data_IF_075993185850
#
_entry.id   IF_075993185850
#
_cell.length_a   1.000
_cell.length_b   1.000
_cell.length_c   1.000
_cell.angle_alpha   90.00
_cell.angle_beta   90.00
_cell.angle_gamma   90.00
#
_symmetry.space_group_name_H-M   'P 1'
#
loop_
_entity.id
_entity.type
_entity.pdbx_description
1 polymer ?
#
# COMPACT_ATOMS: atom_id res chain seq x y z
N UNK A 1 -10.33 -57.28 25.98
CA UNK A 1 -11.74 -56.37 26.36
C UNK A 1 -11.28 -55.45 26.58
N UNK A 2 -11.67 -54.38 26.11
CA UNK A 2 -11.64 -53.10 26.12
C UNK A 2 -13.34 -52.63 26.58
N UNK A 3 -13.25 -52.23 27.97
CA UNK A 3 -14.29 -52.20 28.57
C UNK A 3 -15.23 -50.22 28.06
N UNK A 4 -15.84 -50.42 27.40
CA UNK A 4 -16.51 -49.29 27.14
C UNK A 4 -16.73 -47.97 28.03
N UNK A 5 -15.78 -47.07 28.11
CA UNK A 5 -15.93 -46.00 28.92
C UNK A 5 -17.48 -44.87 29.09
N UNK A 6 -18.35 -45.68 29.56
CA UNK A 6 -19.82 -44.82 29.87
C UNK A 6 -19.07 -43.36 30.28
N UNK A 7 -19.76 -42.17 29.19
CA UNK A 7 -19.14 -40.85 29.58
C UNK A 7 -20.37 -40.63 30.13
N UNK A 8 -20.59 -40.07 31.79
CA UNK A 8 -21.38 -39.67 32.19
C UNK A 8 -22.58 -38.67 31.74
N UNK A 9 -23.47 -38.21 31.39
CA UNK A 9 -24.76 -37.73 31.26
C UNK A 9 -24.65 -36.71 31.51
N UNK A 10 -24.23 -36.35 32.88
CA UNK A 10 -24.03 -34.44 33.30
C UNK A 10 -22.61 -33.75 32.90
N UNK A 11 -22.02 -34.83 32.54
CA UNK A 11 -20.32 -34.79 31.48
C UNK A 11 -20.93 -33.73 30.41
N UNK A 12 -21.88 -34.56 29.59
CA UNK A 12 -21.88 -34.16 28.23
C UNK A 12 -23.21 -32.87 28.42
N UNK A 13 -23.84 -33.07 29.27
CA UNK A 13 -25.00 -32.16 29.11
C UNK A 13 -24.12 -30.47 30.05
N UNK A 14 -22.73 -30.74 30.95
CA UNK A 14 -22.34 -29.01 30.69
C UNK A 14 -21.47 -29.40 29.62
N UNK A 15 -20.99 -30.13 28.76
CA UNK A 15 -20.28 -29.04 28.02
C UNK A 15 -21.36 -28.94 26.80
N UNK A 16 -22.31 -29.16 26.70
CA UNK A 16 -23.18 -28.72 25.53
C UNK A 16 -23.88 -27.29 26.44
N UNK A 17 -24.10 -26.72 27.77
CA UNK A 17 -24.11 -25.48 27.89
C UNK A 17 -22.98 -24.71 27.67
N UNK A 18 -21.88 -25.38 28.31
CA UNK A 18 -20.60 -24.36 27.32
C UNK A 18 -20.12 -24.04 26.11
N UNK A 19 -20.66 -25.00 25.63
CA UNK A 19 -21.15 -24.52 23.76
C UNK A 19 -21.35 -23.79 23.74
N UNK A 20 -22.91 -23.96 24.20
CA UNK A 20 -24.08 -22.64 24.06
C UNK A 20 -23.74 -21.03 24.12
N UNK A 21 -23.15 -21.21 25.65
CA UNK A 21 -22.87 -19.84 25.63
C UNK A 21 -21.62 -19.40 25.11
N UNK A 22 -20.20 -20.44 24.55
CA UNK A 22 -19.46 -20.15 23.08
C UNK A 22 -19.44 -19.36 22.00
N UNK A 23 -21.02 -20.00 22.14
CA UNK A 23 -21.15 -20.19 20.55
C UNK A 23 -22.16 -18.31 20.80
N UNK A 24 -22.80 -18.02 21.69
CA UNK A 24 -23.58 -16.89 22.11
C UNK A 24 -22.97 -16.07 22.68
N UNK A 25 -21.44 -15.81 22.57
CA UNK A 25 -20.35 -14.89 23.10
C UNK A 25 -20.04 -14.96 21.43
N UNK A 26 -19.47 -15.75 21.10
CA UNK A 26 -19.18 -15.63 19.10
C UNK A 26 -20.09 -14.75 18.33
N UNK A 27 -21.30 -15.37 18.91
CA UNK A 27 -21.84 -14.71 18.05
C UNK A 27 -22.31 -12.73 18.21
N UNK A 28 -22.07 -12.69 19.56
CA UNK A 28 -21.88 -11.09 20.03
C UNK A 28 -20.33 -10.40 19.77
N UNK A 29 -20.05 -10.95 19.87
CA UNK A 29 -18.19 -10.43 19.14
C UNK A 29 -18.51 -10.45 17.73
N UNK A 30 -18.95 -11.43 16.86
CA UNK A 30 -19.46 -11.17 15.45
C UNK A 30 -20.24 -9.65 15.01
N UNK A 31 -21.48 -9.78 15.93
CA UNK A 31 -22.27 -8.63 15.90
C UNK A 31 -21.91 -7.38 15.98
N UNK A 32 -20.52 -7.13 17.02
CA UNK A 32 -19.85 -6.06 17.38
C UNK A 32 -19.45 -5.73 15.77
N UNK A 33 -18.34 -6.50 15.10
CA UNK A 33 -17.58 -6.76 14.38
C UNK A 33 -17.95 -6.57 13.09
N UNK A 34 -19.71 -6.36 13.02
CA UNK A 34 -20.00 -5.58 11.69
C UNK A 34 -19.98 -4.22 11.66
N UNK A 35 -19.21 -3.34 12.49
CA UNK A 35 -18.97 -2.29 12.60
C UNK A 35 -17.82 -2.16 12.16
N UNK A 36 -16.96 -1.59 10.82
CA UNK A 36 -15.99 -1.28 10.08
C UNK A 36 -14.90 -1.97 10.26
N UNK A 37 -15.14 -2.52 8.90
CA UNK A 37 -13.76 -3.16 7.93
C UNK A 37 -13.59 -2.11 7.95
N UNK A 38 -12.07 -1.14 8.27
CA UNK A 38 -11.75 -0.17 7.43
C UNK A 38 -10.72 -0.71 6.08
N UNK A 39 -11.15 0.25 5.10
CA UNK A 39 -11.12 0.35 4.10
C UNK A 39 -8.90 0.98 4.03
N UNK A 40 -8.19 0.06 3.88
CA UNK A 40 -7.00 0.29 3.51
C UNK A 40 -6.52 1.03 2.75
N UNK A 41 -7.41 0.40 1.61
CA UNK A 41 -6.70 0.98 0.24
C UNK A 41 -7.40 2.30 -0.18
N UNK A 42 -8.66 2.99 1.25
CA UNK A 42 -8.92 4.38 0.51
C UNK A 42 -8.49 5.22 1.71
N UNK A 43 -7.77 4.57 2.96
CA UNK A 43 -7.46 5.68 3.60
C UNK A 43 -6.50 7.27 3.20
N UNK A 44 -6.90 8.08 3.64
CA UNK A 44 -5.60 8.97 3.26
C UNK A 44 -4.67 9.15 4.77
N UNK A 45 -3.66 9.93 4.24
CA UNK A 45 -2.45 10.12 4.78
C UNK A 45 -2.49 10.33 6.25
N UNK A 46 -3.54 11.40 6.42
CA UNK A 46 -4.15 12.33 7.69
C UNK A 46 -5.02 11.17 8.31
N UNK A 47 -5.79 10.21 8.09
CA UNK A 47 -6.68 9.59 8.38
C UNK A 47 -5.07 8.14 9.16
N UNK A 48 -4.53 7.71 8.36
CA UNK A 48 -3.17 7.04 9.20
C UNK A 48 -2.53 7.61 9.85
N UNK A 49 -2.35 9.12 9.78
CA UNK A 49 -1.55 9.73 11.07
C UNK A 49 -2.18 9.56 11.69
N UNK A 50 -3.33 10.09 11.97
CA UNK A 50 -4.61 10.26 13.03
C UNK A 50 -4.87 8.83 13.56
N UNK A 51 -4.37 7.48 13.51
CA UNK A 51 -4.78 6.05 13.91
C UNK A 51 -3.74 5.83 14.71
N UNK A 52 -1.86 5.78 13.78
CA UNK A 52 -0.95 5.68 14.36
C UNK A 52 -1.00 6.68 16.17
N UNK A 53 -1.47 8.30 15.80
CA UNK A 53 -1.04 8.57 16.99
C UNK A 53 -2.00 8.06 17.84
N UNK A 54 -3.38 7.60 17.55
CA UNK A 54 -3.79 7.01 18.92
C UNK A 54 -3.45 6.17 19.37
N UNK A 55 -2.60 5.17 18.36
CA UNK A 55 -2.28 3.71 18.88
C UNK A 55 -1.06 3.67 19.67
N UNK A 56 -0.53 5.49 20.15
CA UNK A 56 0.45 5.65 20.85
C UNK A 56 -0.13 6.37 21.87
N UNK A 57 -0.81 7.17 22.10
CA UNK A 57 -1.73 7.96 23.00
C UNK A 57 -2.36 6.97 23.97
N UNK A 58 -3.06 5.59 23.39
CA UNK A 58 -3.95 4.76 23.92
C UNK A 58 -3.42 3.02 23.34
N UNK A 59 -2.28 2.51 23.70
CA UNK A 59 -1.88 1.44 23.47
C UNK A 59 -2.70 0.19 23.98
N UNK A 60 -3.44 -0.45 23.08
CA UNK A 60 -4.41 -1.84 23.86
C UNK A 60 -3.17 -3.01 23.34
N UNK A 61 -3.70 -4.38 24.00
CA UNK A 61 -3.50 -5.58 23.93
C UNK A 61 -4.07 -5.95 23.13
N UNK A 62 -4.32 -6.68 21.78
CA UNK A 62 -2.51 -7.39 22.26
C UNK A 62 -1.52 -6.55 21.09
N UNK A 63 -2.00 -5.21 20.64
CA UNK A 63 -1.33 -4.56 19.40
C UNK A 63 -0.70 -3.76 20.66
N UNK A 64 -0.11 -3.31 21.55
CA UNK A 64 0.55 -2.20 22.33
C UNK A 64 2.33 -2.12 21.53
N UNK A 65 2.19 -3.28 21.04
CA UNK A 65 4.02 -3.37 20.27
C UNK A 65 3.89 -2.43 19.12
N UNK A 66 2.64 -1.62 18.35
CA UNK A 66 2.72 -0.79 17.17
C UNK A 66 3.11 0.73 17.89
N UNK A 67 3.15 0.59 19.51
CA UNK A 67 3.07 1.96 20.07
C UNK A 67 4.35 2.76 19.99
N UNK A 68 5.48 1.38 19.47
CA UNK A 68 7.16 1.45 19.83
C UNK A 68 7.04 2.32 17.55
N UNK A 69 6.30 1.77 16.84
CA UNK A 69 6.45 1.98 15.67
C UNK A 69 6.46 3.60 14.98
N UNK A 70 5.30 4.23 15.98
CA UNK A 70 4.91 5.65 15.62
C UNK A 70 6.14 6.41 15.30
N UNK A 71 7.28 6.48 16.32
CA UNK A 71 8.34 7.30 16.46
C UNK A 71 8.73 7.51 15.39
N UNK A 72 8.70 6.30 14.25
CA UNK A 72 9.52 6.11 12.84
C UNK A 72 9.00 6.94 12.07
N UNK A 73 7.59 7.41 12.26
CA UNK A 73 6.47 8.09 11.57
C UNK A 73 6.49 9.37 11.68
N UNK A 74 5.96 9.54 12.98
CA UNK A 74 6.32 11.02 13.65
C UNK A 74 7.61 11.71 12.92
N UNK A 75 8.88 11.66 13.12
CA UNK A 75 9.58 12.25 12.53
C UNK A 75 9.00 13.01 11.29
N UNK A 76 8.92 14.21 11.03
CA UNK A 76 8.98 15.27 10.04
C UNK A 76 10.11 15.59 9.04
N UNK A 77 11.36 14.66 9.17
CA UNK A 77 12.37 14.46 8.21
C UNK A 77 11.15 14.44 7.21
N UNK A 78 11.49 14.77 6.01
CA UNK A 78 10.90 14.72 4.56
C UNK A 78 11.71 13.80 4.62
N UNK A 79 11.11 12.34 4.02
CA UNK A 79 11.84 10.95 3.50
C UNK A 79 12.58 11.75 2.51
N UNK A 80 14.26 11.79 2.58
CA UNK A 80 14.74 12.21 1.80
C UNK A 80 14.85 10.90 0.89
N UNK A 81 14.17 10.40 0.15
CA UNK A 81 14.16 9.44 -0.62
C UNK A 81 15.31 9.98 -1.59
N UNK A 82 16.57 9.13 -1.16
CA UNK A 82 17.31 9.04 -1.94
C UNK A 82 17.33 8.49 -3.00
N UNK A 83 17.28 9.47 -4.74
CA UNK A 83 17.00 8.80 -5.61
C UNK A 83 17.53 7.19 -6.13
N UNK A 84 16.59 6.75 -6.06
CA UNK A 84 16.71 5.31 -6.36
C UNK A 84 17.83 5.02 -7.71
N UNK A 85 18.03 4.33 -8.13
CA UNK A 85 18.82 3.61 -9.10
C UNK A 85 18.12 3.77 -10.07
N UNK A 86 16.75 3.30 -10.20
CA UNK A 86 15.82 3.34 -11.43
C UNK A 86 15.70 4.98 -11.32
N UNK A 87 15.47 5.93 -10.92
CA UNK A 87 15.15 7.30 -10.21
C UNK A 87 15.94 8.04 -11.54
N UNK A 88 17.76 7.72 -11.10
CA UNK A 88 18.54 8.01 -11.89
C UNK A 88 18.46 7.67 -13.42
N UNK A 89 18.08 6.24 -13.63
CA UNK A 89 18.03 5.81 -15.05
C UNK A 89 16.62 6.41 -15.82
N UNK A 90 15.77 6.48 -14.96
CA UNK A 90 14.83 7.46 -15.73
C UNK A 90 14.89 8.52 -16.05
N UNK A 91 15.86 9.07 -15.27
CA UNK A 91 15.98 10.80 -15.68
C UNK A 91 17.24 10.52 -16.96
N UNK A 92 17.89 9.48 -17.09
CA UNK A 92 19.03 9.40 -17.78
C UNK A 92 18.21 9.83 -19.29
N UNK A 93 17.48 8.57 -19.04
CA UNK A 93 16.41 8.20 -20.09
C UNK A 93 15.40 9.12 -20.94
N UNK A 94 15.06 10.01 -19.64
CA UNK A 94 14.32 11.15 -20.55
C UNK A 94 15.07 12.40 -20.81
N UNK A 95 16.05 12.31 -20.43
CA UNK A 95 17.66 13.48 -21.18
C UNK A 95 18.00 13.04 -22.57
N UNK A 96 18.02 11.85 -22.86
CA UNK A 96 17.88 11.15 -23.85
C UNK A 96 17.32 11.29 -25.18
N UNK A 97 15.81 11.54 -24.82
CA UNK A 97 14.93 11.37 -25.11
C UNK A 97 14.91 12.80 -26.35
N UNK A 98 14.81 13.80 -25.04
CA UNK A 98 14.73 14.66 -25.26
C UNK A 98 15.83 15.35 -25.87
N UNK A 99 17.08 15.16 -25.78
CA UNK A 99 18.50 15.13 -27.19
C UNK A 99 18.13 14.60 -28.47
N UNK A 100 17.96 13.72 -28.57
CA UNK A 100 17.43 12.69 -29.54
C UNK A 100 15.96 13.67 -30.46
N UNK A 101 14.99 14.26 -30.13
CA UNK A 101 13.87 15.00 -30.34
C UNK A 101 14.72 16.14 -30.87
N UNK A 102 15.91 16.99 -30.19
CA UNK A 102 16.18 18.14 -30.92
C UNK A 102 17.38 17.83 -32.21
N UNK A 103 17.72 16.82 -32.07
CA UNK A 103 18.98 16.38 -33.44
C UNK A 103 17.85 16.00 -34.08
N UNK A 104 16.62 15.34 -33.99
CA UNK A 104 15.53 15.15 -34.97
C UNK A 104 14.87 16.68 -36.15
N UNK A 105 14.65 17.29 -35.23
CA UNK A 105 14.46 18.39 -35.48
C UNK A 105 15.29 19.69 -36.60
N UNK A 106 16.53 19.15 -36.06
CA UNK A 106 17.60 19.61 -36.53
C UNK A 106 18.14 18.98 -38.28
N UNK A 107 17.93 18.03 -38.08
CA UNK A 107 17.94 17.47 -39.25
C UNK A 107 17.17 17.48 -40.26
N UNK A 108 16.00 17.26 -40.00
CA UNK A 108 14.78 17.95 -40.29
C UNK A 108 14.70 19.24 -40.78
N UNK A 109 14.55 20.19 -40.48
CA UNK A 109 15.31 21.50 -40.97
C UNK A 109 16.13 22.11 -41.91
N UNK A 110 17.32 21.05 -42.13
CA UNK A 110 18.67 20.85 -42.61
C UNK A 110 18.09 20.06 -43.96
N UNK A 111 17.17 19.29 -44.21
CA UNK A 111 16.45 18.27 -45.09
C UNK A 111 15.60 19.74 -45.99
N UNK A 112 14.77 20.01 -45.39
CA UNK A 112 13.66 21.01 -45.68
C UNK A 112 14.63 22.38 -46.70
N UNK A 113 15.81 22.37 -46.23
CA UNK A 113 16.28 23.55 -46.67
C UNK A 113 17.05 23.39 -47.84
N UNK A 114 17.59 21.92 -47.65
CA UNK A 114 18.40 21.48 -48.77
C UNK A 114 17.48 21.19 -50.00
N UNK A 115 16.60 20.49 -49.83
CA UNK A 115 15.54 20.89 -50.60
C UNK A 115 14.95 22.31 -51.59
N UNK A 116 14.99 22.72 -50.48
CA UNK A 116 14.33 23.82 -51.27
C UNK A 116 16.06 24.66 -52.48
N UNK A 117 16.47 24.76 -51.89
CA UNK A 117 18.00 24.68 -52.83
C UNK A 117 18.09 24.45 -53.41
N UNK A 118 17.52 22.91 -53.45
CA UNK A 118 17.96 22.21 -54.72
C UNK A 118 16.50 22.63 -55.74
N UNK A 119 15.38 22.65 -55.30
CA UNK A 119 14.36 23.25 -56.30
C UNK A 119 14.37 24.59 -56.87
N UNK A 120 15.03 25.44 -56.35
CA UNK A 120 15.44 26.61 -56.86
C UNK A 120 16.66 26.70 -57.78
N UNK A 121 17.21 25.75 -57.52
CA UNK A 121 18.35 25.92 -58.58
C UNK A 121 18.06 24.82 -60.13
N UNK A 122 16.81 24.38 -59.97
CA UNK A 122 16.13 23.90 -61.01
C UNK A 122 15.30 24.67 -61.98
N UNK A 123 14.82 25.97 -61.76
CA UNK A 123 14.18 26.97 -61.99
C UNK A 123 14.78 27.62 -62.82
N UNK A 124 16.09 27.85 -62.85
CA UNK A 124 17.12 28.78 -63.30
C UNK A 124 18.08 28.05 -64.98
#
# INVERSE_FOLDING_TARGET
MIGELSINKSAKQSVNKLNSAARRKIAECNSKLRVSSYNVDEMSFEELQAALSRSVENPQQPFSFLANISNEFTSNKPYVTKSTDIDMQLTAVAERIKSIQVLLEKAKSQIEYTYLCAKQKDIH
#
